data_IF_292317473561
#
_entry.id   IF_292317473561
#
_cell.length_a   1.000
_cell.length_b   1.000
_cell.length_c   1.000
_cell.angle_alpha   90.00
_cell.angle_beta   90.00
_cell.angle_gamma   90.00
#
_symmetry.space_group_name_H-M   'P 1'
#
loop_
_entity.id
_entity.type
_entity.pdbx_description
1 polymer ?
#
# COMPACT_ATOMS: atom_id res chain seq x y z
N UNK A 1 8.31 5.94 73.18
CA UNK A 1 8.38 4.12 73.21
C UNK A 1 7.14 3.82 72.40
N UNK A 2 8.25 2.35 71.40
CA UNK A 2 7.38 1.43 71.11
C UNK A 2 6.91 1.31 69.38
N UNK A 3 8.33 1.23 68.46
CA UNK A 3 8.13 0.76 66.74
C UNK A 3 7.06 -0.56 67.02
N UNK A 4 6.45 -0.71 66.00
CA UNK A 4 5.72 -2.01 65.65
C UNK A 4 4.88 -1.74 64.37
N UNK A 5 5.08 -2.68 63.26
CA UNK A 5 5.74 -3.89 62.69
C UNK A 5 5.41 -3.58 60.96
N UNK A 6 6.23 -4.09 60.10
CA UNK A 6 6.33 -5.07 58.82
C UNK A 6 5.94 -6.23 59.46
N UNK A 7 5.61 -7.25 58.08
CA UNK A 7 5.38 -7.04 56.73
C UNK A 7 4.48 -8.08 56.08
N UNK A 8 4.18 -7.99 54.42
CA UNK A 8 3.94 -9.24 54.15
C UNK A 8 3.12 -8.94 52.38
N UNK A 9 4.70 -8.75 51.90
CA UNK A 9 4.24 -9.22 49.97
C UNK A 9 3.02 -9.54 49.27
N UNK A 10 2.96 -8.78 48.54
CA UNK A 10 1.77 -9.06 47.48
C UNK A 10 1.75 -7.99 45.90
N UNK A 11 2.65 -8.22 44.76
CA UNK A 11 2.62 -8.14 43.90
C UNK A 11 2.26 -6.91 42.76
N UNK A 12 2.95 -6.38 42.42
CA UNK A 12 2.90 -5.89 40.52
C UNK A 12 2.52 -4.36 40.99
N UNK A 13 3.81 -3.77 40.25
CA UNK A 13 3.31 -2.47 39.40
C UNK A 13 2.26 -2.23 38.07
N UNK A 14 1.47 -1.90 37.81
CA UNK A 14 0.36 -1.59 37.03
C UNK A 14 1.06 -1.07 35.65
N UNK A 15 1.94 -1.51 35.35
CA UNK A 15 2.89 -1.35 33.97
C UNK A 15 1.69 -1.35 33.45
N UNK A 16 1.07 -0.10 33.13
CA UNK A 16 -0.14 0.22 31.97
C UNK A 16 1.02 1.25 31.54
N UNK A 17 1.49 0.79 30.70
CA UNK A 17 2.36 1.21 29.14
C UNK A 17 0.89 1.34 28.19
N UNK A 18 0.61 2.66 28.36
CA UNK A 18 -0.50 3.17 27.38
C UNK A 18 0.22 3.52 26.28
N UNK A 19 -0.06 2.11 25.53
CA UNK A 19 0.72 2.56 24.11
C UNK A 19 -0.50 2.69 23.34
N UNK A 20 -0.15 4.46 23.56
CA UNK A 20 -1.48 5.15 22.55
C UNK A 20 -0.49 5.38 21.02
N UNK A 21 -0.81 4.19 20.13
CA UNK A 21 -0.76 4.60 18.94
C UNK A 21 -0.94 5.79 18.91
N UNK A 22 -0.17 6.77 18.57
CA UNK A 22 -0.46 8.73 18.43
C UNK A 22 -1.18 8.18 17.23
N UNK A 23 -2.94 8.36 16.55
CA UNK A 23 -3.19 7.98 15.38
C UNK A 23 -4.04 9.59 14.90
N UNK A 24 -3.21 10.67 15.60
CA UNK A 24 -3.52 11.81 15.36
C UNK A 24 -2.72 12.43 15.14
N UNK A 25 -1.09 12.18 14.03
CA UNK A 25 -0.55 12.73 13.11
C UNK A 25 -0.46 12.56 11.66
N UNK A 26 -1.54 11.94 11.26
CA UNK A 26 -2.10 11.40 10.15
C UNK A 26 -2.58 12.71 9.26
N UNK A 27 -2.20 13.83 9.32
CA UNK A 27 -2.40 15.16 8.36
C UNK A 27 -2.17 15.76 7.49
N UNK A 28 -0.29 15.44 7.42
CA UNK A 28 0.82 15.78 6.30
C UNK A 28 0.53 15.34 5.25
N UNK A 29 0.19 13.68 5.07
CA UNK A 29 1.22 13.17 4.20
C UNK A 29 0.07 12.77 2.70
N UNK A 30 -0.47 13.33 2.10
CA UNK A 30 -1.54 13.00 1.07
C UNK A 30 -0.71 12.43 -0.09
N UNK A 31 0.39 12.07 -0.45
CA UNK A 31 0.94 10.76 -1.19
C UNK A 31 1.22 9.80 0.14
N UNK A 32 1.64 9.71 1.28
CA UNK A 32 1.91 8.49 1.61
C UNK A 32 0.58 7.55 2.00
N UNK A 33 -0.68 8.15 1.75
CA UNK A 33 -1.99 7.43 2.16
C UNK A 33 -2.13 6.72 1.02
N UNK A 34 -1.94 7.22 -0.32
CA UNK A 34 -1.64 5.98 -1.34
C UNK A 34 -0.98 5.30 -1.29
N UNK A 35 0.01 5.63 -1.21
CA UNK A 35 1.25 4.54 -0.76
C UNK A 35 0.92 3.63 0.18
N UNK A 36 0.37 3.47 1.26
CA UNK A 36 -0.19 3.12 2.44
C UNK A 36 -0.98 1.83 1.87
N UNK A 37 -2.27 2.76 1.35
CA UNK A 37 -3.45 2.04 0.61
C UNK A 37 -2.69 0.67 -0.49
N UNK A 38 -1.92 1.20 -0.81
CA UNK A 38 -1.41 0.19 -2.50
C UNK A 38 -0.73 -1.00 -1.69
N UNK A 39 0.34 0.12 -0.39
CA UNK A 39 0.46 -1.70 0.33
C UNK A 39 -0.12 -2.55 0.53
N UNK A 40 -1.04 -2.13 1.38
CA UNK A 40 -2.10 -3.07 1.79
C UNK A 40 -2.64 -3.74 1.01
N UNK A 41 -2.99 -3.27 -0.20
CA UNK A 41 -3.23 -3.81 -1.51
C UNK A 41 -2.55 -4.70 -1.77
N UNK A 42 -0.88 -4.97 -1.88
CA UNK A 42 0.01 -5.78 -2.29
C UNK A 42 -0.25 -6.66 -0.93
N UNK A 43 -0.08 -6.44 0.04
CA UNK A 43 -0.15 -7.37 0.77
C UNK A 43 -1.55 -8.27 0.76
N UNK A 44 -2.95 -7.70 0.28
CA UNK A 44 -3.86 -8.40 0.23
C UNK A 44 -4.21 -9.72 -0.85
N UNK A 45 -3.24 -9.04 -1.93
CA UNK A 45 -2.83 -10.04 -2.75
C UNK A 45 -1.94 -11.12 -2.40
N UNK A 46 -1.02 -11.03 -1.79
CA UNK A 46 -0.35 -11.71 -1.49
C UNK A 46 1.40 -11.62 -2.15
N UNK A 47 1.11 -10.25 -2.55
CA UNK A 47 2.34 -9.80 -3.11
C UNK A 47 3.48 -8.71 -1.92
N UNK A 48 4.79 -9.06 -2.18
CA UNK A 48 5.88 -8.40 -1.84
C UNK A 48 5.81 -6.96 -2.30
N UNK A 49 6.06 -5.92 -1.20
CA UNK A 49 5.77 -4.52 -1.34
C UNK A 49 6.87 -4.55 -2.04
N UNK A 50 6.84 -3.83 -2.91
CA UNK A 50 8.81 -3.28 -3.89
C UNK A 50 8.42 -1.70 -4.89
N UNK A 51 8.89 -0.78 -4.76
CA UNK A 51 8.87 0.75 -5.20
C UNK A 51 8.30 0.36 -6.60
N UNK A 52 8.89 -0.33 -6.98
CA UNK A 52 8.32 -0.46 -9.06
C UNK A 52 6.65 -0.87 -8.98
N UNK A 53 6.46 -1.78 -8.17
CA UNK A 53 4.97 -2.26 -7.88
C UNK A 53 3.97 -1.16 -7.48
N UNK A 54 4.71 -0.29 -6.12
CA UNK A 54 3.98 0.64 -5.86
C UNK A 54 3.75 1.82 -7.11
N UNK A 55 4.73 1.96 -7.70
CA UNK A 55 4.88 2.74 -8.77
C UNK A 55 4.11 2.79 -10.10
N UNK A 56 3.97 1.55 -10.26
CA UNK A 56 3.04 1.08 -11.47
C UNK A 56 1.58 1.05 -10.58
N UNK A 57 1.11 0.83 -9.89
CA UNK A 57 -0.69 0.84 -9.17
C UNK A 57 -0.60 2.31 -9.16
N UNK A 58 0.62 2.93 -8.51
CA UNK A 58 0.18 4.58 -8.47
C UNK A 58 -0.06 5.55 -9.46
N UNK A 59 0.68 5.03 -10.36
CA UNK A 59 0.65 5.49 -12.35
C UNK A 59 -1.48 4.96 -12.96
N UNK A 60 -1.17 3.96 -12.18
CA UNK A 60 -2.32 3.10 -12.70
C UNK A 60 -3.67 4.21 -12.41
N UNK A 61 -3.73 4.30 -11.08
CA UNK A 61 -4.64 4.87 -10.15
C UNK A 61 -4.76 6.43 -10.53
N UNK A 62 -3.49 7.08 -10.85
CA UNK A 62 -3.45 8.31 -11.59
C UNK A 62 -4.25 8.89 -12.70
N UNK A 63 -3.85 7.48 -14.14
CA UNK A 63 -4.39 7.82 -15.19
C UNK A 63 -6.37 7.30 -14.95
N UNK A 64 -6.67 6.28 -13.94
CA UNK A 64 -8.06 6.01 -14.18
C UNK A 64 -8.65 7.27 -13.39
N UNK A 65 -8.39 8.13 -12.46
CA UNK A 65 -8.48 9.29 -11.98
C UNK A 65 -8.85 10.17 -12.82
N UNK A 66 -8.04 10.54 -13.97
CA UNK A 66 -7.65 11.10 -15.41
C UNK A 66 -8.95 10.80 -16.04
N UNK A 67 -9.17 9.57 -16.10
CA UNK A 67 -10.48 8.76 -17.14
C UNK A 67 -9.21 8.29 -18.33
N UNK A 68 -8.15 8.55 -18.55
CA UNK A 68 -6.88 8.12 -19.05
C UNK A 68 -6.65 6.27 -18.75
N UNK A 69 -6.79 5.84 -20.02
CA UNK A 69 -5.77 4.33 -19.65
C UNK A 69 -4.29 4.31 -20.01
N UNK A 70 -3.95 3.61 -19.13
CA UNK A 70 -2.37 3.33 -19.62
C UNK A 70 -1.63 1.98 -20.01
N UNK A 71 -1.34 2.10 -21.31
CA UNK A 71 -0.64 0.77 -21.76
C UNK A 71 1.24 0.91 -21.85
N UNK A 72 1.09 -0.38 -21.85
CA UNK A 72 3.07 -0.58 -21.49
C UNK A 72 3.49 0.51 -22.08
N UNK A 73 3.62 1.29 -23.04
CA UNK A 73 4.30 2.24 -23.27
C UNK A 73 4.29 3.86 -22.42
N UNK A 74 3.08 3.60 -21.94
CA UNK A 74 2.59 5.24 -20.76
C UNK A 74 3.31 4.71 -19.64
N UNK A 75 3.20 3.54 -19.36
CA UNK A 75 4.32 3.53 -18.06
C UNK A 75 5.59 3.08 -18.29
N UNK A 76 6.03 2.74 -19.24
CA UNK A 76 7.67 2.74 -19.41
C UNK A 76 8.09 4.47 -19.30
N UNK A 77 7.54 4.94 -20.24
CA UNK A 77 7.44 6.58 -20.43
C UNK A 77 7.30 7.04 -18.59
N UNK A 78 6.72 7.27 -17.95
CA UNK A 78 6.20 7.24 -16.80
C UNK A 78 6.88 6.96 -15.97
N UNK A 79 7.57 5.53 -15.37
CA UNK A 79 8.89 4.59 -14.60
C UNK A 79 9.82 5.57 -14.86
N UNK A 80 9.84 6.20 -16.09
CA UNK A 80 11.47 6.55 -16.83
C UNK A 80 11.37 8.35 -16.16
N UNK A 81 10.31 8.28 -16.30
CA UNK A 81 10.02 10.16 -15.95
C UNK A 81 10.24 10.26 -14.05
N UNK A 82 10.05 9.04 -13.19
CA UNK A 82 10.50 9.01 -12.04
C UNK A 82 11.85 8.30 -11.64
N UNK A 83 12.93 8.68 -12.67
CA UNK A 83 14.16 7.96 -12.71
C UNK A 83 14.28 6.46 -11.94
N UNK A 84 13.50 5.23 -12.63
CA UNK A 84 13.17 4.56 -13.00
C UNK A 84 13.67 3.62 -13.64
N UNK A 85 14.87 2.96 -14.01
CA UNK A 85 15.14 2.55 -14.99
C UNK A 85 14.77 1.25 -15.35
N UNK A 86 13.82 0.58 -15.88
CA UNK A 86 13.26 -0.18 -15.78
C UNK A 86 13.12 -0.41 -17.88
N UNK A 87 13.71 -1.75 -18.12
CA UNK A 87 13.64 -1.95 -19.38
C UNK A 87 12.04 -2.08 -19.80
N UNK A 88 11.55 -2.05 -20.81
CA UNK A 88 10.16 -2.41 -21.56
C UNK A 88 9.64 -3.49 -21.35
N UNK A 89 10.26 -4.73 -21.47
CA UNK A 89 10.34 -5.82 -21.45
C UNK A 89 9.73 -6.11 -19.83
N UNK A 90 10.41 -5.31 -18.71
CA UNK A 90 10.45 -5.37 -16.97
C UNK A 90 9.14 -4.95 -17.18
N UNK A 91 8.91 -3.92 -17.50
CA UNK A 91 7.58 -3.25 -17.35
C UNK A 91 6.01 -4.27 -17.57
N UNK A 92 6.78 -5.17 -18.82
CA UNK A 92 5.61 -5.52 -19.45
C UNK A 92 5.37 -7.25 -18.69
N UNK A 93 6.76 -7.75 -18.13
CA UNK A 93 6.50 -8.57 -16.90
C UNK A 93 5.85 -8.64 -15.81
N UNK A 94 6.20 -7.30 -15.56
CA UNK A 94 5.55 -6.84 -14.09
C UNK A 94 4.37 -6.77 -14.24
N UNK A 95 3.70 -6.07 -15.65
CA UNK A 95 1.88 -5.93 -15.45
C UNK A 95 1.39 -6.85 -15.64
N UNK A 96 2.20 -8.26 -16.98
CA UNK A 96 1.68 -9.44 -16.65
C UNK A 96 1.86 -10.06 -15.31
N UNK A 97 2.34 -9.83 -14.47
CA UNK A 97 2.10 -10.69 -13.20
C UNK A 97 1.52 -10.41 -12.39
N UNK A 98 1.45 -8.99 -12.18
CA UNK A 98 -0.30 -8.03 -11.83
C UNK A 98 -1.56 -8.50 -12.24
N UNK A 99 -1.01 -8.78 -13.51
CA UNK A 99 -2.44 -9.33 -14.17
C UNK A 99 -2.94 -10.41 -13.50
N UNK A 100 -1.69 -11.72 -13.75
CA UNK A 100 -2.25 -12.89 -13.31
C UNK A 100 -2.60 -13.06 -11.80
N UNK A 101 -2.32 -12.29 -10.73
CA UNK A 101 -2.55 -11.72 -9.38
C UNK A 101 -3.92 -11.08 -9.56
N UNK A 102 -4.34 -11.12 -10.34
CA UNK A 102 -5.60 -9.74 -10.42
C UNK A 102 -5.62 -8.82 -10.04
N UNK A 103 -4.78 -7.95 -9.51
CA UNK A 103 -4.48 -6.78 -9.60
C UNK A 103 -4.66 -5.57 -10.12
N UNK A 104 -4.47 -5.83 -11.55
CA UNK A 104 -4.47 -5.56 -12.64
C UNK A 104 -5.29 -6.07 -13.90
N UNK A 105 -6.10 -5.60 -14.54
CA UNK A 105 -6.44 -6.09 -15.86
C UNK A 105 -5.88 -5.72 -17.48
N UNK A 106 -5.88 -6.28 -18.18
CA UNK A 106 -5.96 -5.63 -19.86
C UNK A 106 -7.25 -5.68 -20.33
N UNK A 107 -7.63 -4.48 -20.57
CA UNK A 107 -8.88 -3.94 -21.92
C UNK A 107 -8.51 -4.24 -22.65
N UNK A 108 -9.69 -4.75 -23.90
CA UNK A 108 -9.57 -5.00 -25.14
C UNK A 108 -8.54 -3.67 -26.30
N UNK A 109 -8.53 -2.82 -25.62
CA UNK A 109 -7.65 -1.16 -26.03
C UNK A 109 -6.29 -1.86 -25.85
N UNK A 110 -5.78 -2.64 -25.71
CA UNK A 110 -4.33 -3.33 -25.30
C UNK A 110 -3.79 -1.82 -24.08
N UNK A 111 -4.85 -1.65 -23.16
CA UNK A 111 -4.67 -0.48 -22.18
C UNK A 111 -4.53 -1.18 -20.63
N UNK A 112 -3.77 -1.03 -19.76
CA UNK A 112 -4.17 -1.62 -18.66
C UNK A 112 -4.85 -0.73 -17.67
N UNK A 113 -5.47 -1.13 -16.98
CA UNK A 113 -6.52 -0.62 -15.77
C UNK A 113 -5.98 -1.42 -14.23
N UNK A 114 -6.63 -0.57 -12.94
CA UNK A 114 -6.62 -1.29 -12.07
C UNK A 114 -8.02 -2.63 -11.91
N UNK A 115 -7.69 -3.60 -11.16
CA UNK A 115 -9.07 -4.48 -11.32
C UNK A 115 -9.85 -4.10 -10.30
N UNK A 116 -11.16 -4.04 -10.48
CA UNK A 116 -12.36 -3.41 -9.45
C UNK A 116 -12.42 -3.87 -8.37
N UNK A 117 -11.59 -5.05 -8.00
CA UNK A 117 -11.44 -5.88 -6.57
C UNK A 117 -10.18 -4.77 -6.02
N UNK A 118 -9.39 -4.44 -6.12
CA UNK A 118 -8.18 -3.64 -6.10
C UNK A 118 -8.51 -2.16 -5.96
N UNK A 119 -8.98 -1.49 -6.74
CA UNK A 119 -10.02 -0.47 -6.04
C UNK A 119 -10.99 -0.36 -5.32
N UNK A 120 -11.58 -1.21 -4.80
CA UNK A 120 -12.81 -1.49 -3.78
C UNK A 120 -11.38 -1.92 -2.46
N UNK A 121 -10.37 -2.46 -2.75
CA UNK A 121 -9.52 -2.51 -1.85
C UNK A 121 -8.96 -1.49 -1.15
N UNK A 122 -8.74 -0.66 -2.43
CA UNK A 122 -7.66 0.75 -2.13
C UNK A 122 -9.08 1.94 -1.77
N UNK A 123 -10.13 1.79 -1.73
CA UNK A 123 -10.95 2.41 -1.64
C UNK A 123 -11.60 1.94 -0.01
N UNK A 124 -10.96 1.25 0.57
CA UNK A 124 -11.69 0.62 1.80
C UNK A 124 -13.13 0.51 2.05
N UNK A 125 -13.54 -0.31 0.61
CA UNK A 125 -15.18 -0.46 0.37
C UNK A 125 -14.68 -2.39 0.92
N UNK A 126 -13.54 -3.23 0.66
CA UNK A 126 -13.25 -4.12 1.06
C UNK A 126 -12.07 -4.39 2.18
N UNK A 127 -12.40 -4.91 3.37
CA UNK A 127 -11.40 -4.96 4.61
C UNK A 127 -11.57 -6.23 4.59
N UNK A 128 -9.88 -6.89 4.48
CA UNK A 128 -9.24 -7.92 5.10
C UNK A 128 -9.06 -8.59 5.67
#
# INVERSE_FOLDING_TARGET
MHNSQIPTDGSQPHRETVFQPNTGLLKTLTPLQGNERIRHLLKYFGLRTSLVRLKVIDALLTAAGNDRRLGVRGMHSHLQALDIPLSFLSVREVLKRLCSEGVVVLNSDKSYSLHPQAEAVLMGKIEA
#
